data_IF_057035554148
#
_entry.id   IF_057035554148
#
_cell.length_a   1.000
_cell.length_b   1.000
_cell.length_c   1.000
_cell.angle_alpha   90.00
_cell.angle_beta   90.00
_cell.angle_gamma   90.00
#
_symmetry.space_group_name_H-M   'P 1'
#
loop_
_entity.id
_entity.type
_entity.pdbx_description
1 polymer ?
#
# COMPACT_ATOMS: atom_id res chain seq x y z
N UNK A 1 14.87 20.40 5.91
CA UNK A 1 14.05 20.32 5.26
C UNK A 1 14.00 21.26 4.40
N UNK A 2 13.73 21.11 2.86
CA UNK A 2 13.43 21.77 1.78
C UNK A 2 12.60 23.41 2.32
N UNK A 3 11.88 24.40 2.30
CA UNK A 3 10.86 25.64 2.52
C UNK A 3 9.84 24.97 1.50
N UNK A 4 9.02 24.41 2.14
CA UNK A 4 7.46 23.95 1.36
C UNK A 4 6.95 25.98 1.09
N UNK A 5 6.63 25.31 -0.51
CA UNK A 5 5.52 26.20 -1.30
C UNK A 5 4.90 25.73 -1.76
N UNK A 6 4.06 26.49 -2.96
CA UNK A 6 2.80 25.97 -3.54
C UNK A 6 3.76 25.03 -4.80
N UNK A 7 4.89 25.00 -5.11
CA UNK A 7 5.72 24.50 -6.49
C UNK A 7 5.86 23.18 -5.73
N UNK A 8 6.04 23.01 -4.69
CA UNK A 8 6.58 21.29 -4.14
C UNK A 8 5.58 21.00 -3.02
N UNK A 9 4.64 21.60 -3.21
CA UNK A 9 3.33 21.37 -1.82
C UNK A 9 3.05 19.66 -1.70
N UNK A 10 3.04 19.44 -3.33
CA UNK A 10 1.99 17.75 -3.45
C UNK A 10 3.10 17.20 -2.91
N UNK A 11 4.36 17.00 -3.52
CA UNK A 11 5.92 16.39 -3.32
C UNK A 11 5.76 16.07 -1.72
N UNK A 12 5.94 17.52 -1.01
CA UNK A 12 5.99 17.61 0.53
C UNK A 12 5.08 16.81 1.16
N UNK A 13 3.78 17.03 1.27
CA UNK A 13 2.42 16.34 1.55
C UNK A 13 2.74 14.56 1.36
N UNK A 14 2.98 14.66 0.10
CA UNK A 14 2.85 13.04 -0.33
C UNK A 14 4.02 12.26 0.62
N UNK A 15 4.72 12.61 0.91
CA UNK A 15 5.74 12.34 1.29
C UNK A 15 5.81 12.18 2.73
N UNK A 16 5.20 13.07 3.39
CA UNK A 16 4.51 13.55 4.94
C UNK A 16 3.85 12.51 5.46
N UNK A 17 2.82 12.25 4.22
CA UNK A 17 2.16 11.25 4.53
C UNK A 17 2.71 9.37 4.22
N UNK A 18 3.37 9.12 3.24
CA UNK A 18 3.77 8.10 3.26
C UNK A 18 4.89 7.82 4.77
N UNK A 19 5.72 8.77 4.80
CA UNK A 19 6.32 8.83 6.31
C UNK A 19 5.61 8.44 7.57
N UNK A 20 4.12 9.34 7.72
CA UNK A 20 3.21 9.22 9.06
C UNK A 20 2.81 7.77 8.44
N UNK A 21 2.34 6.95 7.46
CA UNK A 21 2.03 5.77 7.38
C UNK A 21 3.05 4.61 7.57
N UNK A 22 4.16 5.19 7.41
CA UNK A 22 5.61 4.35 7.92
C UNK A 22 5.06 4.05 9.21
N UNK A 23 5.25 5.31 10.22
CA UNK A 23 6.13 5.53 11.40
C UNK A 23 4.45 4.56 12.20
N UNK A 24 2.85 5.35 11.62
CA UNK A 24 1.96 4.51 12.74
C UNK A 24 1.54 3.08 12.31
N UNK A 25 1.65 2.77 11.07
CA UNK A 25 1.06 1.41 10.74
C UNK A 25 2.25 0.44 10.57
N UNK A 26 3.69 1.12 10.66
CA UNK A 26 4.65 -0.40 10.68
C UNK A 26 5.45 -0.35 9.27
N UNK A 27 4.67 0.51 8.42
CA UNK A 27 5.15 0.28 7.29
C UNK A 27 6.44 0.34 6.49
N UNK A 28 7.01 -0.57 6.11
CA UNK A 28 8.55 -0.48 5.37
C UNK A 28 8.85 -0.16 3.69
N UNK A 29 9.89 -0.13 3.59
CA UNK A 29 10.36 0.16 2.07
C UNK A 29 10.64 -1.30 1.76
N UNK A 30 10.08 -1.92 0.56
CA UNK A 30 10.43 -3.34 0.04
C UNK A 30 9.53 -4.23 0.77
N UNK A 31 8.88 -4.00 1.52
CA UNK A 31 8.08 -5.12 2.58
C UNK A 31 6.86 -5.13 2.59
N UNK A 32 6.15 -6.13 2.09
CA UNK A 32 4.09 -6.21 2.82
C UNK A 32 4.13 -5.89 4.51
N UNK A 33 3.19 -5.07 4.72
CA UNK A 33 3.15 -5.10 5.87
C UNK A 33 1.62 -5.19 6.37
N UNK A 34 1.11 -6.34 6.74
CA UNK A 34 -0.11 -6.72 6.50
C UNK A 34 -1.15 -6.33 8.08
N UNK A 35 -1.64 -5.28 8.02
CA UNK A 35 -2.87 -4.85 9.23
C UNK A 35 -3.71 -5.98 9.43
N UNK A 36 -4.06 -6.95 10.14
CA UNK A 36 -4.86 -8.07 10.49
C UNK A 36 -5.96 -8.28 11.49
N UNK A 37 -5.86 -6.52 11.48
CA UNK A 37 -7.26 -6.09 12.36
C UNK A 37 -7.74 -4.29 11.37
N UNK A 38 -9.38 -4.80 11.66
CA UNK A 38 -9.51 -3.24 10.86
C UNK A 38 -9.65 -2.19 11.32
N UNK A 39 -9.38 -0.88 10.91
CA UNK A 39 -8.58 -0.06 11.75
C UNK A 39 -9.35 0.88 12.55
N UNK A 40 -8.82 1.07 13.58
CA UNK A 40 -9.53 2.28 14.76
C UNK A 40 -9.25 3.33 15.13
N UNK A 41 -9.60 4.32 15.41
CA UNK A 41 -9.16 5.56 15.58
C UNK A 41 -7.84 6.11 16.01
N UNK A 42 -7.23 5.20 16.95
CA UNK A 42 -6.07 5.20 17.40
C UNK A 42 -5.01 4.86 16.06
N UNK A 43 -5.42 4.49 15.67
CA UNK A 43 -4.18 3.43 14.25
C UNK A 43 -4.55 4.27 12.73
N UNK A 44 -5.07 5.50 12.73
CA UNK A 44 -5.74 6.00 11.76
C UNK A 44 -4.59 7.21 10.85
N UNK A 45 -3.67 7.18 10.31
CA UNK A 45 -3.00 8.06 9.12
C UNK A 45 -4.05 8.70 8.64
N UNK A 46 -4.89 8.09 7.93
CA UNK A 46 -5.46 8.17 6.47
C UNK A 46 -6.93 8.74 6.86
N UNK A 47 -7.37 9.75 6.81
CA UNK A 47 -8.94 10.25 7.13
C UNK A 47 -10.03 9.56 6.84
N UNK A 48 -11.14 8.60 7.39
CA UNK A 48 -12.13 8.03 7.08
C UNK A 48 -11.21 6.35 6.50
N UNK A 49 -10.46 5.68 7.45
CA UNK A 49 -9.89 4.56 6.56
C UNK A 49 -11.40 3.24 7.06
N UNK A 50 -11.47 2.46 6.06
CA UNK A 50 -12.74 1.58 5.50
C UNK A 50 -12.70 0.09 7.01
N UNK A 51 -13.63 0.14 7.42
CA UNK A 51 -13.67 -1.12 8.43
C UNK A 51 -14.33 -2.19 7.76
N UNK A 52 -14.63 -1.89 6.51
CA UNK A 52 -14.94 -3.45 5.66
C UNK A 52 -13.65 -3.72 4.87
N UNK A 53 -12.77 -3.55 5.27
CA UNK A 53 -11.11 -3.70 4.51
C UNK A 53 -10.24 -4.08 5.54
N UNK A 54 -9.23 -5.05 5.27
CA UNK A 54 -8.27 -5.26 6.01
C UNK A 54 -6.87 -4.69 5.21
N UNK A 55 -6.01 -4.05 5.43
CA UNK A 55 -4.87 -3.06 4.60
C UNK A 55 -4.12 -4.19 4.69
N UNK A 56 -2.79 -3.96 3.45
CA UNK A 56 -1.50 -4.82 3.59
C UNK A 56 -1.23 -3.59 2.64
N UNK A 57 0.25 -2.75 2.94
CA UNK A 57 0.86 -1.97 2.56
C UNK A 57 2.56 -1.76 2.83
N UNK A 58 2.80 -1.18 1.54
CA UNK A 58 4.36 -1.30 1.59
C UNK A 58 4.94 0.45 0.65
N UNK A 59 5.88 0.55 1.16
CA UNK A 59 7.07 1.69 0.53
C UNK A 59 7.95 0.78 -0.91
N UNK A 60 7.77 1.35 -1.82
CA UNK A 60 8.60 1.01 -3.08
C UNK A 60 9.52 1.73 -3.36
N UNK A 61 10.74 1.30 -3.53
CA UNK A 61 11.91 1.93 -4.18
C UNK A 61 12.50 1.19 -5.78
N UNK A 62 11.56 2.11 -6.54
CA UNK A 62 11.94 1.64 -7.89
C UNK A 62 12.99 2.18 -8.76
N UNK A 63 13.89 2.05 -8.00
CA UNK A 63 15.28 1.93 -8.14
C UNK A 63 15.81 0.67 -9.20
N UNK A 64 14.94 -0.54 -9.26
CA UNK A 64 14.52 -1.60 -10.03
C UNK A 64 13.19 -2.00 -9.67
N UNK A 65 13.14 -2.52 -11.19
CA UNK A 65 11.27 -3.04 -11.11
C UNK A 65 10.92 -4.10 -9.87
N UNK A 66 9.86 -3.44 -9.58
CA UNK A 66 9.36 -4.74 -8.59
C UNK A 66 8.17 -5.31 -8.96
N UNK A 67 8.02 -6.34 -8.71
CA UNK A 67 6.42 -7.17 -9.26
C UNK A 67 5.67 -7.51 -7.72
N UNK A 68 4.09 -6.99 -8.25
CA UNK A 68 3.00 -7.39 -6.95
C UNK A 68 2.57 -8.67 -7.87
N UNK A 69 1.56 -9.90 -7.02
CA UNK A 69 1.09 -10.85 -7.53
C UNK A 69 -0.28 -10.46 -6.43
N UNK A 70 -1.14 -10.69 -6.93
CA UNK A 70 -2.49 -9.99 -6.42
C UNK A 70 -3.33 -12.10 -6.60
N UNK A 71 -3.63 -12.58 -5.91
CA UNK A 71 -3.82 -13.93 -5.92
C UNK A 71 -5.75 -13.83 -6.36
N UNK A 72 -5.91 -15.04 -6.86
CA UNK A 72 -7.29 -15.20 -6.98
C UNK A 72 -7.82 -15.86 -5.77
N UNK A 73 -8.56 -14.55 -4.81
CA UNK A 73 -9.00 -14.69 -3.63
C UNK A 73 -10.72 -15.51 -3.70
N UNK A 74 -10.82 -16.30 -4.81
CA UNK A 74 -12.08 -16.54 -4.76
C UNK A 74 -13.25 -15.66 -4.98
N UNK A 75 -13.14 -15.21 -5.39
CA UNK A 75 -14.05 -14.02 -5.67
C UNK A 75 -14.58 -12.76 -4.44
N UNK A 76 -13.61 -13.43 -3.58
CA UNK A 76 -13.44 -12.25 -2.17
C UNK A 76 -12.72 -10.56 -3.51
N UNK A 77 -13.00 -9.91 -2.81
CA UNK A 77 -12.83 -8.66 -3.29
C UNK A 77 -11.35 -7.77 -2.82
N UNK A 78 -10.05 -7.70 -3.66
CA UNK A 78 -8.94 -7.58 -3.30
C UNK A 78 -8.54 -6.43 -4.55
N UNK A 79 -8.24 -4.96 -4.13
CA UNK A 79 -7.55 -4.26 -4.91
C UNK A 79 -6.22 -3.88 -4.57
N UNK A 80 -5.06 -3.41 -5.18
CA UNK A 80 -3.78 -2.86 -5.61
C UNK A 80 -4.40 -1.46 -5.59
N UNK A 81 -3.96 -0.35 -4.88
CA UNK A 81 -3.85 0.97 -4.88
C UNK A 81 -2.71 1.56 -5.11
N UNK A 82 -1.92 2.55 -6.23
CA UNK A 82 -0.41 2.57 -5.87
C UNK A 82 -0.67 3.92 -6.41
N UNK A 83 0.20 4.71 -5.33
CA UNK A 83 0.47 6.20 -5.17
C UNK A 83 1.67 6.07 -5.40
N UNK A 84 1.93 7.44 -6.23
CA UNK A 84 3.57 7.61 -6.32
C UNK A 84 3.51 9.41 -5.70
N UNK A 85 4.93 9.56 -5.68
CA UNK A 85 5.19 10.68 -4.97
C UNK A 85 4.42 12.29 -4.88
N UNK A 86 4.43 12.39 -6.73
CA UNK A 86 3.95 13.46 -7.12
C UNK A 86 2.30 13.34 -7.04
N UNK A 87 1.23 12.50 -6.25
CA UNK A 87 0.06 12.19 -6.09
C UNK A 87 -0.85 11.72 -7.04
N UNK A 88 0.16 11.30 -8.16
CA UNK A 88 -0.50 10.46 -9.31
C UNK A 88 -0.57 9.05 -8.64
N UNK A 89 -2.24 8.81 -9.53
CA UNK A 89 -2.63 7.10 -8.81
C UNK A 89 -3.42 6.29 -9.63
N UNK A 90 -2.85 5.05 -9.56
CA UNK A 90 -3.95 4.27 -10.12
C UNK A 90 -4.03 2.85 -9.45
N UNK A 91 -5.39 2.00 -10.09
CA UNK A 91 -5.88 0.91 -9.34
C UNK A 91 -5.50 -0.03 -10.11
N UNK A 92 -5.22 -1.19 -9.47
CA UNK A 92 -5.30 -3.07 -9.80
C UNK A 92 -6.40 -3.66 -8.70
N UNK A 93 -7.81 -4.46 -9.85
CA UNK A 93 -8.44 -5.18 -8.52
C UNK A 93 -8.74 -6.28 -9.45
N UNK A 94 -8.10 -6.92 -10.13
CA UNK A 94 -8.23 -8.15 -10.80
C UNK A 94 -7.00 -9.06 -10.25
N UNK A 95 -7.26 -10.56 -9.78
CA UNK A 95 -6.49 -11.26 -9.70
C UNK A 95 -5.45 -11.20 -10.40
N UNK A 96 -3.12 -11.29 -10.58
CA UNK A 96 -2.41 -11.07 -11.77
C UNK A 96 -1.38 -10.55 -11.43
N UNK A 97 -0.27 -10.77 -12.05
CA UNK A 97 1.27 -10.29 -11.43
C UNK A 97 1.15 -8.96 -12.10
N UNK A 98 1.78 -7.66 -11.54
CA UNK A 98 1.70 -6.54 -11.67
C UNK A 98 3.34 -6.25 -11.42
N UNK A 99 4.14 -5.77 -12.82
CA UNK A 99 5.16 -5.10 -12.64
C UNK A 99 5.27 -3.48 -12.65
N UNK A 100 5.75 -3.18 -11.55
CA UNK A 100 5.77 -2.02 -11.23
C UNK A 100 7.32 -1.30 -11.48
N UNK A 101 7.41 0.24 -12.03
CA UNK A 101 8.60 0.33 -12.65
C UNK A 101 8.65 1.85 -12.08
N UNK A 102 9.89 2.88 -12.48
CA UNK A 102 9.82 4.05 -11.68
C UNK A 102 8.98 5.07 -13.34
N UNK A 103 9.20 4.35 -14.25
CA UNK A 103 8.67 4.79 -15.24
C UNK A 103 7.13 4.94 -15.56
N UNK A 104 6.22 3.38 -15.24
CA UNK A 104 5.17 3.54 -15.16
C UNK A 104 4.71 4.19 -13.81
N UNK A 105 5.27 3.88 -12.87
CA UNK A 105 4.48 5.11 -11.51
C UNK A 105 5.03 6.39 -11.66
N UNK A 106 6.23 6.49 -12.28
CA UNK A 106 6.59 8.23 -12.47
C UNK A 106 7.55 8.58 -11.61
N UNK A 107 7.93 8.30 -10.59
CA UNK A 107 8.91 8.39 -9.39
C UNK A 107 9.56 7.55 -8.93
N UNK A 108 10.53 7.56 -8.39
CA UNK A 108 11.41 6.28 -7.73
C UNK A 108 10.37 5.50 -6.41
N UNK A 109 9.88 6.30 -5.52
CA UNK A 109 9.56 5.89 -4.68
C UNK A 109 7.94 6.13 -4.98
N UNK A 110 7.39 5.10 -4.54
CA UNK A 110 5.41 4.59 -4.76
C UNK A 110 5.28 3.87 -3.09
N UNK A 111 4.08 4.31 -3.06
CA UNK A 111 3.23 4.11 -1.86
C UNK A 111 2.02 3.01 -2.39
N UNK A 112 2.16 1.53 -1.97
CA UNK A 112 1.43 0.64 -2.26
C UNK A 112 0.05 0.16 -0.91
N UNK A 113 -1.01 0.05 -1.47
CA UNK A 113 -1.93 -0.05 -0.49
C UNK A 113 -3.05 -0.81 -1.29
N UNK A 114 -2.94 -2.33 -0.73
CA UNK A 114 -3.87 -3.10 -1.15
C UNK A 114 -5.03 -3.36 0.15
N UNK A 115 -6.32 -3.42 -0.30
CA UNK A 115 -7.49 -3.72 0.29
C UNK A 115 -7.67 -4.66 0.12
N UNK A 116 -8.06 -5.96 1.34
CA UNK A 116 -8.69 -7.19 0.84
C UNK A 116 -10.08 -6.61 1.82
N UNK A 117 -11.22 -7.31 1.13
CA UNK A 117 -12.80 -6.93 1.70
C UNK A 117 -12.70 -8.74 3.02
N UNK A 118 -13.06 -8.27 4.54
CA UNK A 118 -13.28 -8.68 4.90
C UNK A 118 -15.21 -8.64 5.86
N UNK A 119 -15.48 -9.49 6.04
CA UNK A 119 -16.93 -9.46 7.72
C UNK A 119 -16.40 -9.46 8.69
N UNK A 120 -16.13 -8.57 9.31
CA UNK A 120 -15.43 -8.44 10.91
C UNK A 120 -16.42 -8.94 11.74
N UNK A 121 -17.80 -9.32 11.73
CA UNK A 121 -18.23 -10.31 12.25
C UNK A 121 -18.34 -11.34 12.32
N UNK A 122 -17.76 -12.36 11.36
CA UNK A 122 -17.61 -13.60 10.53
C UNK A 122 -16.10 -14.05 11.09
N UNK A 123 -15.64 -14.34 12.24
CA UNK A 123 -14.45 -15.09 12.54
C UNK A 123 -13.59 -15.83 11.34
N UNK A 124 -14.48 -16.62 10.84
CA UNK A 124 -14.10 -17.86 9.63
C UNK A 124 -13.71 -16.84 8.60
N UNK A 125 -14.62 -15.89 8.49
CA UNK A 125 -14.17 -15.02 6.82
C UNK A 125 -13.24 -13.88 7.06
N UNK A 126 -12.66 -13.45 8.61
CA UNK A 126 -11.40 -12.85 8.63
C UNK A 126 -10.16 -13.88 8.71
N UNK A 127 -10.37 -15.23 9.17
CA UNK A 127 -9.36 -15.74 8.80
C UNK A 127 -8.89 -16.29 7.18
N UNK A 128 -10.16 -16.06 6.37
CA UNK A 128 -10.37 -15.82 4.66
C UNK A 128 -9.65 -15.08 4.42
N UNK A 129 -9.61 -13.76 4.96
CA UNK A 129 -9.17 -12.29 4.97
C UNK A 129 -7.97 -12.62 4.97
N UNK A 130 -7.06 -13.15 5.88
CA UNK A 130 -5.76 -13.64 5.78
C UNK A 130 -5.28 -13.95 4.97
N UNK A 131 -5.73 -15.12 4.72
CA UNK A 131 -4.77 -16.22 3.75
C UNK A 131 -5.31 -15.25 2.38
N UNK A 132 -5.70 -14.20 2.37
CA UNK A 132 -5.69 -14.16 0.72
C UNK A 132 -4.86 -12.39 1.00
N UNK A 133 -4.60 -11.90 2.30
CA UNK A 133 -3.67 -11.25 2.21
C UNK A 133 -1.83 -12.34 2.26
N UNK A 134 -1.80 -13.14 2.83
CA UNK A 134 -0.81 -13.81 3.04
C UNK A 134 -0.28 -14.24 1.93
N UNK A 135 -1.28 -14.86 0.70
CA UNK A 135 -1.53 -15.22 -0.70
C UNK A 135 -0.48 -13.88 -1.80
N UNK A 136 -1.03 -12.63 -1.26
CA UNK A 136 0.07 -11.45 -1.70
C UNK A 136 1.78 -11.82 -1.68
N UNK A 137 1.94 -11.96 -2.93
CA UNK A 137 3.41 -11.51 -3.03
C UNK A 137 4.10 -10.00 -3.61
N UNK A 138 5.28 -9.87 -3.29
CA UNK A 138 6.25 -8.99 -3.89
C UNK A 138 7.58 -9.21 -3.81
N UNK A 139 8.19 -9.00 -5.08
CA UNK A 139 9.75 -8.98 -5.15
C UNK A 139 10.62 -8.12 -6.28
N UNK A 140 11.58 -8.39 -5.87
CA UNK A 140 12.14 -6.93 -7.05
C UNK A 140 12.37 -5.91 -5.86
N UNK A 141 12.64 -4.66 -6.61
CA UNK A 141 12.91 -3.36 -6.09
C UNK A 141 13.96 -2.87 -5.28
N UNK A 142 14.64 -1.76 -5.02
CA UNK A 142 15.59 -1.39 -4.28
C UNK A 142 15.18 -1.36 -2.59
N UNK A 143 16.60 -1.30 -1.74
CA UNK A 143 16.21 -1.39 -0.46
C UNK A 143 16.95 0.20 0.19
N UNK A 144 16.76 0.81 -0.89
CA UNK A 144 17.20 2.48 -0.40
C UNK A 144 16.41 2.83 1.02
N UNK A 145 16.83 3.76 1.90
CA UNK A 145 16.14 4.75 2.56
C UNK A 145 14.98 5.45 1.88
N UNK A 146 13.92 5.58 2.48
CA UNK A 146 12.91 6.59 1.77
C UNK A 146 13.32 7.71 2.35
N UNK A 147 13.33 9.03 1.56
CA UNK A 147 14.02 10.50 1.04
C UNK A 147 13.13 11.16 2.00
#
# INVERSE_FOLDING_TARGET
MKNVNVTNFVRAETDHMFRTNMKMAGIKVGTLTHLRAPTTPDNQPVIRMNQDTLYSATVLDLAEPVVITLPDANGRYQSMHVINQDHYMFVEAKPGTYELTQENVGTRFGYVSIRTFVDVLDPEDLAKAHTAQDAITLSGGGDGPFE
#
